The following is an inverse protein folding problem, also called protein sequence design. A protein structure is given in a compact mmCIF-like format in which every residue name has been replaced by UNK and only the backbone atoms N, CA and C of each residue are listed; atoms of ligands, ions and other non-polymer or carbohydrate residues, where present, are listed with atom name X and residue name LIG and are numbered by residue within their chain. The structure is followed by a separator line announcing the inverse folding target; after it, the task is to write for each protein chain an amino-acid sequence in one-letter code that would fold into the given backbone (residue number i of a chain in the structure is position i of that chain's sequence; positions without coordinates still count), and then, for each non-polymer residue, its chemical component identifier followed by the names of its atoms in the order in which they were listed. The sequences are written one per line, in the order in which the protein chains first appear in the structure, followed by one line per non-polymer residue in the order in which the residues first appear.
data_IF_852861186941
#
_entry.id   IF_852861186941
#
_cell.length_a   1.000
_cell.length_b   1.000
_cell.length_c   1.000
_cell.angle_alpha   90.00
_cell.angle_beta   90.00
_cell.angle_gamma   90.00
#
_symmetry.space_group_name_H-M   'P 1'
#
loop_
_entity.id
_entity.type
_entity.pdbx_description
1 polymer ?
#
# COMPACT_ATOMS: atom_id res chain seq x y z
N UNK A 1 46.75 -23.92 13.34
CA UNK A 1 45.57 -24.88 13.46
C UNK A 1 44.30 -24.21 13.21
N UNK A 2 44.08 -24.24 11.48
CA UNK A 2 42.92 -23.74 10.82
C UNK A 2 42.60 -24.91 9.78
N UNK A 3 41.45 -25.75 10.28
CA UNK A 3 41.09 -26.85 9.02
C UNK A 3 39.79 -26.22 8.07
N UNK A 4 40.66 -26.59 7.28
CA UNK A 4 39.74 -26.38 5.71
C UNK A 4 39.29 -27.21 5.40
N UNK A 5 38.02 -27.65 5.46
CA UNK A 5 37.65 -28.64 4.82
C UNK A 5 36.84 -28.68 3.27
N UNK A 6 37.64 -29.28 2.28
CA UNK A 6 36.92 -29.33 0.95
C UNK A 6 36.04 -29.98 0.43
N UNK A 7 34.82 -30.13 0.02
CA UNK A 7 33.86 -30.90 -0.43
C UNK A 7 33.70 -30.88 -1.69
N UNK A 8 34.42 -32.17 -2.69
CA UNK A 8 34.40 -32.07 -4.33
C UNK A 8 32.87 -32.98 -4.22
N UNK A 9 32.47 -31.98 -5.32
CA UNK A 9 30.91 -32.16 -5.97
C UNK A 9 31.44 -33.59 -6.95
N UNK A 10 30.92 -34.95 -7.19
CA UNK A 10 31.45 -35.60 -7.93
C UNK A 10 30.09 -35.56 -8.75
N UNK A 11 30.06 -35.38 -10.27
CA UNK A 11 29.16 -35.21 -11.08
C UNK A 11 29.05 -36.68 -11.80
N UNK A 12 27.82 -37.47 -11.84
CA UNK A 12 27.52 -38.87 -12.41
C UNK A 12 26.47 -38.48 -13.48
N UNK A 13 26.90 -38.83 -14.77
CA UNK A 13 26.50 -38.77 -16.13
C UNK A 13 25.69 -39.56 -16.37
N UNK A 14 24.60 -39.70 -16.63
CA UNK A 14 23.76 -40.53 -17.18
C UNK A 14 23.43 -40.39 -18.46
N UNK A 15 24.20 -41.60 -19.37
CA UNK A 15 24.14 -41.92 -21.00
C UNK A 15 22.63 -42.64 -21.25
N UNK A 16 21.66 -42.05 -22.00
CA UNK A 16 20.41 -42.79 -22.41
C UNK A 16 20.38 -42.65 -23.69
N UNK A 17 20.63 -43.58 -24.66
CA UNK A 17 20.69 -43.33 -25.91
C UNK A 17 19.02 -43.35 -26.80
N UNK A 18 18.98 -42.43 -27.84
CA UNK A 18 18.71 -42.59 -29.02
C UNK A 18 17.80 -43.60 -29.39
N UNK A 19 16.03 -43.19 -29.80
CA UNK A 19 15.90 -43.82 -31.50
C UNK A 19 14.68 -42.61 -31.91
N UNK A 20 14.65 -42.45 -32.82
CA UNK A 20 14.08 -41.23 -33.67
C UNK A 20 13.56 -41.80 -34.76
N UNK A 21 11.94 -41.56 -35.11
CA UNK A 21 11.31 -41.57 -37.09
C UNK A 21 10.66 -40.54 -36.72
N UNK A 22 11.54 -40.05 -37.88
CA UNK A 22 10.51 -38.84 -38.90
C UNK A 22 9.45 -39.36 -39.34
N UNK A 23 8.20 -38.65 -39.73
CA UNK A 23 8.05 -37.42 -40.46
C UNK A 23 6.88 -37.90 -41.63
N UNK A 24 6.36 -36.72 -42.13
CA UNK A 24 5.47 -36.66 -43.25
C UNK A 24 4.01 -37.28 -43.57
N UNK A 25 3.08 -36.37 -43.86
CA UNK A 25 2.88 -35.34 -44.88
C UNK A 25 1.52 -34.63 -44.93
N UNK A 26 1.40 -33.22 -45.09
CA UNK A 26 0.02 -33.11 -45.34
C UNK A 26 -0.55 -33.06 -46.68
N UNK A 27 -2.10 -32.82 -46.87
CA UNK A 27 -2.72 -32.57 -48.34
C UNK A 27 -3.94 -32.64 -47.91
N UNK A 28 -4.60 -31.34 -48.19
CA UNK A 28 -5.46 -30.73 -48.20
C UNK A 28 -6.45 -30.90 -49.15
N UNK A 29 -8.33 -31.45 -49.00
CA UNK A 29 -9.13 -31.35 -49.78
C UNK A 29 -10.17 -31.09 -49.38
N UNK A 30 -10.73 -29.69 -49.73
CA UNK A 30 -12.22 -29.43 -50.05
C UNK A 30 -13.72 -30.00 -48.98
N UNK A 31 -14.26 -29.27 -48.91
CA UNK A 31 -16.07 -29.40 -48.74
C UNK A 31 -17.07 -30.45 -48.89
N UNK A 32 -17.72 -30.52 -47.91
CA UNK A 32 -19.53 -30.03 -48.40
C UNK A 32 -20.48 -30.16 -47.18
N UNK A 33 -21.46 -30.38 -47.00
CA UNK A 33 -22.91 -30.70 -46.53
C UNK A 33 -23.09 -31.32 -45.25
N UNK A 34 -23.53 -30.60 -44.25
CA UNK A 34 -25.09 -31.25 -44.09
C UNK A 34 -25.43 -31.78 -43.35
N UNK A 35 -25.95 -32.15 -42.03
CA UNK A 35 -27.03 -32.65 -41.59
C UNK A 35 -27.23 -34.02 -41.63
N UNK A 36 -27.06 -34.70 -39.70
CA UNK A 36 -27.95 -35.65 -40.14
C UNK A 36 -27.74 -36.02 -38.03
N UNK A 37 -28.86 -35.74 -37.87
CA UNK A 37 -29.35 -35.71 -36.10
C UNK A 37 -29.14 -37.43 -35.66
N UNK A 38 -28.21 -37.72 -34.65
CA UNK A 38 -28.21 -38.83 -34.33
C UNK A 38 -28.17 -38.44 -32.49
N UNK A 39 -29.42 -39.34 -31.94
CA UNK A 39 -29.77 -39.57 -30.72
C UNK A 39 -28.75 -39.62 -29.72
N UNK A 40 -28.55 -38.96 -28.26
CA UNK A 40 -28.01 -39.36 -27.13
C UNK A 40 -28.58 -40.43 -26.52
N UNK A 41 -27.93 -41.41 -25.80
CA UNK A 41 -28.06 -42.17 -24.91
C UNK A 41 -27.67 -41.72 -23.44
N UNK A 42 -28.68 -41.53 -22.69
CA UNK A 42 -28.63 -41.74 -20.96
C UNK A 42 -27.27 -41.32 -20.01
N UNK A 43 -28.01 -40.23 -19.72
CA UNK A 43 -26.58 -40.01 -18.50
C UNK A 43 -26.68 -40.89 -17.52
N UNK A 44 -25.32 -41.78 -16.88
CA UNK A 44 -25.34 -41.89 -15.45
C UNK A 44 -25.36 -40.85 -14.46
N UNK A 45 -25.71 -40.80 -13.55
CA UNK A 45 -26.10 -40.46 -12.01
C UNK A 45 -24.86 -40.22 -11.38
N UNK A 46 -23.18 -39.26 -12.11
CA UNK A 46 -22.30 -38.98 -11.06
C UNK A 46 -22.76 -38.12 -9.95
N UNK A 47 -22.24 -38.66 -8.84
CA UNK A 47 -21.87 -38.23 -7.07
C UNK A 47 -21.76 -36.92 -7.83
N UNK A 48 -22.67 -35.89 -7.84
CA UNK A 48 -22.92 -34.56 -7.00
C UNK A 48 -22.04 -34.34 -5.54
N UNK A 49 -20.87 -33.77 -5.51
CA UNK A 49 -20.17 -33.23 -4.16
C UNK A 49 -21.07 -32.26 -4.21
N UNK A 50 -21.72 -32.24 -3.24
CA UNK A 50 -22.73 -31.22 -2.11
C UNK A 50 -21.52 -30.02 -1.81
N UNK A 51 -21.64 -29.33 -2.45
CA UNK A 51 -20.65 -27.68 -2.31
C UNK A 51 -21.61 -27.33 -1.28
N UNK A 52 -21.24 -27.27 -0.54
CA UNK A 52 -22.15 -27.30 1.09
C UNK A 52 -21.75 -25.13 0.78
N UNK A 53 -22.85 -25.12 1.06
CA UNK A 53 -23.45 -23.50 0.96
C UNK A 53 -22.40 -22.81 1.71
N UNK A 54 -21.97 -21.62 1.80
CA UNK A 54 -21.15 -20.79 2.36
C UNK A 54 -21.62 -20.91 3.77
N UNK A 55 -21.12 -20.52 4.52
CA UNK A 55 -21.34 -20.64 6.75
C UNK A 55 -21.94 -19.14 6.22
N UNK A 56 -22.90 -19.32 7.13
CA UNK A 56 -24.16 -18.07 7.30
C UNK A 56 -22.99 -17.47 8.50
N UNK A 57 -23.02 -16.30 8.41
CA UNK A 57 -22.49 -15.40 9.49
C UNK A 57 -23.62 -14.82 10.63
N UNK A 58 -23.07 -14.77 11.54
CA UNK A 58 -24.42 -14.57 12.99
C UNK A 58 -23.81 -12.77 13.44
N UNK A 59 -24.59 -12.41 14.08
CA UNK A 59 -24.06 -11.15 14.71
C UNK A 59 -22.96 -10.80 15.45
N UNK A 60 -22.16 -11.64 16.21
CA UNK A 60 -20.94 -11.20 16.41
C UNK A 60 -19.96 -11.78 15.44
N UNK A 61 -19.94 -11.89 13.95
CA UNK A 61 -19.01 -12.54 13.12
C UNK A 61 -18.48 -13.76 13.07
N UNK A 62 -19.48 -14.71 13.66
CA UNK A 62 -19.06 -16.13 14.09
C UNK A 62 -20.08 -17.06 13.13
N UNK A 63 -19.61 -18.32 12.91
CA UNK A 63 -20.47 -18.95 12.20
C UNK A 63 -21.63 -19.38 12.85
N UNK A 64 -22.34 -19.30 12.02
CA UNK A 64 -24.30 -19.76 12.44
C UNK A 64 -24.15 -20.64 12.13
N UNK A 65 -24.61 -21.73 12.52
CA UNK A 65 -26.02 -23.08 13.01
C UNK A 65 -27.16 -23.57 13.62
N UNK A 66 -27.80 -23.64 12.23
CA UNK A 66 -29.41 -24.63 13.11
C UNK A 66 -29.22 -25.89 13.15
N UNK A 67 -29.43 -25.98 14.44
CA UNK A 67 -29.56 -27.39 15.17
C UNK A 67 -30.38 -27.71 16.10
N UNK A 68 -31.30 -28.46 16.10
CA UNK A 68 -32.43 -28.72 17.17
C UNK A 68 -33.43 -27.32 17.27
N UNK A 69 -33.33 -26.52 16.19
CA UNK A 69 -34.47 -25.86 16.35
C UNK A 69 -33.91 -24.24 17.19
N UNK A 70 -32.20 -24.12 17.18
CA UNK A 70 -31.73 -23.47 18.11
C UNK A 70 -30.52 -23.11 16.92
N UNK A 71 -30.45 -21.33 16.75
CA UNK A 71 -29.51 -20.99 16.29
C UNK A 71 -28.11 -21.20 17.11
N UNK A 72 -26.93 -21.19 16.24
CA UNK A 72 -25.77 -21.46 17.21
C UNK A 72 -24.43 -20.89 16.40
N UNK A 73 -24.26 -19.64 16.97
CA UNK A 73 -22.95 -18.93 16.44
C UNK A 73 -21.73 -19.16 17.27
N UNK A 74 -20.95 -19.87 16.90
CA UNK A 74 -19.59 -19.94 17.15
C UNK A 74 -18.25 -19.03 16.52
N UNK A 75 -18.26 -18.26 17.96
CA UNK A 75 -16.90 -17.02 17.64
C UNK A 75 -15.54 -18.12 18.05
N UNK A 76 -14.74 -17.91 17.07
CA UNK A 76 -13.19 -18.45 17.62
C UNK A 76 -12.38 -17.31 17.53
N UNK A 77 -11.45 -16.87 18.49
CA UNK A 77 -10.26 -15.94 18.26
C UNK A 77 -8.92 -16.27 19.03
N UNK A 78 -8.20 -15.62 19.21
CA UNK A 78 -7.15 -15.91 19.77
C UNK A 78 -7.31 -15.64 21.17
N UNK A 79 -7.85 -15.85 21.93
CA UNK A 79 -8.38 -15.95 23.63
C UNK A 79 -9.60 -16.60 23.88
N UNK A 80 -9.58 -17.82 22.84
CA UNK A 80 -10.70 -18.55 22.92
C UNK A 80 -11.99 -19.24 22.43
N UNK A 81 -12.61 -19.42 22.51
CA UNK A 81 -14.08 -19.93 21.71
C UNK A 81 -15.09 -19.74 22.48
N UNK A 82 -15.78 -18.56 21.84
CA UNK A 82 -17.34 -18.47 22.14
C UNK A 82 -18.55 -18.82 21.77
N UNK A 83 -19.54 -19.50 22.31
CA UNK A 83 -20.82 -19.80 21.66
C UNK A 83 -22.05 -18.90 22.02
N UNK A 84 -22.57 -18.24 21.13
CA UNK A 84 -24.08 -17.85 21.60
C UNK A 84 -25.13 -18.43 20.94
N UNK A 85 -26.11 -18.74 21.97
CA UNK A 85 -27.46 -19.49 21.42
C UNK A 85 -28.62 -18.35 20.97
N UNK A 86 -28.83 -18.73 19.88
CA UNK A 86 -30.41 -17.80 19.70
C UNK A 86 -31.91 -18.90 19.42
N UNK A 87 -32.99 -18.48 19.42
CA UNK A 87 -33.99 -18.91 18.58
C UNK A 87 -34.32 -19.06 17.61
N UNK A 88 -34.89 -19.67 17.21
CA UNK A 88 -35.48 -20.03 15.76
C UNK A 88 -35.27 -18.43 15.18
N UNK A 89 -36.20 -17.78 15.93
CA UNK A 89 -36.05 -16.25 15.25
C UNK A 89 -35.12 -15.10 15.68
N UNK A 90 -34.19 -15.85 16.14
CA UNK A 90 -32.84 -14.94 16.35
C UNK A 90 -32.55 -14.09 17.51
N UNK A 91 -33.54 -14.28 18.01
CA UNK A 91 -33.43 -13.45 19.69
C UNK A 91 -32.26 -14.46 20.30
N UNK A 92 -31.67 -14.05 21.22
CA UNK A 92 -30.48 -14.40 22.26
C UNK A 92 -31.38 -15.35 23.24
N UNK A 93 -30.96 -16.37 23.91
CA UNK A 93 -31.34 -17.51 24.65
C UNK A 93 -30.37 -17.04 25.64
N UNK A 94 -31.12 -17.06 27.19
CA UNK A 94 -30.16 -16.98 28.18
C UNK A 94 -29.81 -18.49 28.17
N UNK A 95 -27.81 -18.75 28.63
CA UNK A 95 -27.03 -19.78 28.45
C UNK A 95 -26.16 -19.86 29.89
N UNK A 96 -26.78 -19.07 31.21
CA UNK A 96 -26.45 -19.43 32.58
C UNK A 96 -26.52 -20.77 33.18
N UNK A 97 -27.75 -22.04 32.83
CA UNK A 97 -27.55 -22.95 33.13
C UNK A 97 -26.52 -23.95 31.88
N UNK A 98 -26.47 -23.23 30.87
CA UNK A 98 -25.84 -24.10 30.06
C UNK A 98 -24.45 -24.67 30.34
N UNK A 99 -23.97 -26.02 30.01
CA UNK A 99 -22.54 -26.24 29.24
C UNK A 99 -22.15 -26.87 28.94
N UNK A 100 -21.16 -26.77 28.38
CA UNK A 100 -20.44 -27.87 27.01
C UNK A 100 -19.30 -28.25 27.33
N UNK A 101 -19.08 -29.04 26.30
CA UNK A 101 -17.35 -29.40 26.20
C UNK A 101 -17.33 -29.58 25.25
N UNK A 102 -16.07 -28.64 23.93
CA UNK A 102 -15.57 -28.37 22.67
C UNK A 102 -14.56 -29.70 23.02
N UNK A 103 -14.24 -30.36 21.94
CA UNK A 103 -13.18 -31.33 21.13
C UNK A 103 -12.58 -31.00 20.22
N UNK A 104 -11.02 -30.25 20.03
CA UNK A 104 -10.71 -29.64 19.18
C UNK A 104 -9.59 -30.66 18.83
N UNK A 105 -9.50 -30.13 17.29
CA UNK A 105 -8.50 -30.99 16.82
C UNK A 105 -7.90 -29.87 15.67
N UNK A 106 -6.40 -29.11 15.29
CA UNK A 106 -5.83 -28.36 15.07
C UNK A 106 -5.47 -29.38 13.83
N UNK A 107 -5.47 -28.41 12.00
CA UNK A 107 -5.49 -29.21 10.61
C UNK A 107 -3.73 -29.84 10.87
N UNK A 108 -3.78 -31.30 10.47
CA UNK A 108 -3.05 -31.60 10.28
C UNK A 108 -2.06 -32.51 11.68
N UNK A 109 -2.77 -32.06 12.59
CA UNK A 109 -2.51 -32.75 14.01
C UNK A 109 -3.30 -33.90 14.23
N UNK A 110 -2.89 -35.25 14.68
CA UNK A 110 -3.60 -36.29 15.55
C UNK A 110 -4.17 -35.78 16.64
N UNK A 111 -3.41 -34.94 17.41
CA UNK A 111 -4.39 -35.06 18.58
C UNK A 111 -5.60 -34.15 18.98
N UNK A 112 -5.91 -34.86 19.83
CA UNK A 112 -7.12 -34.13 20.09
C UNK A 112 -7.70 -33.01 21.47
N UNK A 113 -7.77 -31.44 21.82
CA UNK A 113 -8.05 -31.33 23.03
C UNK A 113 -9.38 -31.40 23.42
N UNK A 114 -9.66 -31.34 24.75
CA UNK A 114 -11.03 -31.36 24.85
C UNK A 114 -11.23 -29.97 26.21
N UNK A 115 -12.20 -29.23 26.23
CA UNK A 115 -12.11 -27.86 27.12
C UNK A 115 -13.54 -28.07 27.09
N UNK A 116 -13.67 -27.62 28.63
CA UNK A 116 -15.39 -26.72 28.84
C UNK A 116 -15.51 -25.80 28.48
N UNK A 117 -17.12 -25.64 28.32
CA UNK A 117 -17.82 -24.70 28.02
C UNK A 117 -18.52 -24.22 28.65
N UNK A 118 -18.59 -22.85 29.61
CA UNK A 118 -19.06 -22.75 31.01
C UNK A 118 -19.54 -21.21 30.41
N UNK A 119 -20.80 -20.83 31.67
CA UNK A 119 -20.87 -19.45 30.79
C UNK A 119 -20.28 -18.07 31.23
N UNK A 120 -20.29 -16.99 30.21
CA UNK A 120 -19.37 -16.39 30.53
C UNK A 120 -20.04 -15.07 31.26
N UNK A 121 -21.35 -15.03 31.76
CA UNK A 121 -22.34 -13.65 32.55
C UNK A 121 -22.45 -12.59 31.52
N UNK A 122 -21.81 -13.25 29.62
CA UNK A 122 -22.24 -11.86 28.92
C UNK A 122 -23.23 -12.94 27.82
N UNK A 123 -23.73 -13.34 28.12
CA UNK A 123 -24.99 -14.21 27.29
C UNK A 123 -24.27 -15.26 26.06
N UNK A 124 -23.12 -15.73 26.84
CA UNK A 124 -22.47 -16.64 25.45
C UNK A 124 -21.39 -18.27 26.61
N UNK A 125 -21.15 -19.33 26.17
CA UNK A 125 -20.79 -20.30 26.42
C UNK A 125 -19.12 -19.89 26.28
N UNK A 126 -17.75 -20.06 27.39
CA UNK A 126 -16.74 -19.78 26.98
C UNK A 126 -16.05 -20.66 27.03
N UNK A 127 -14.80 -21.18 26.10
CA UNK A 127 -13.50 -22.06 26.52
C UNK A 127 -12.53 -20.58 26.23
N UNK A 128 -11.95 -20.19 27.30
CA UNK A 128 -10.62 -19.68 27.36
C UNK A 128 -9.56 -20.10 27.37
N UNK A 129 -9.22 -20.17 26.14
CA UNK A 129 -8.00 -21.21 25.98
C UNK A 129 -6.76 -20.07 25.03
N UNK A 130 -5.53 -19.88 25.16
CA UNK A 130 -4.69 -19.64 24.19
C UNK A 130 -4.41 -20.22 22.56
N UNK A 131 -5.41 -19.51 21.88
CA UNK A 131 -5.17 -20.29 20.80
C UNK A 131 -4.24 -19.23 19.91
N UNK A 132 -3.34 -18.62 20.14
CA UNK A 132 -2.16 -17.50 19.56
C UNK A 132 -1.17 -18.52 18.68
N UNK A 133 -0.59 -19.36 19.33
CA UNK A 133 0.50 -20.54 18.76
C UNK A 133 -0.16 -21.32 17.10
N UNK A 134 -1.78 -21.20 17.17
CA UNK A 134 -2.27 -22.25 15.98
C UNK A 134 -2.74 -21.17 15.24
N UNK A 135 -2.91 -19.56 15.33
CA UNK A 135 -3.54 -18.29 14.87
C UNK A 135 -3.30 -18.82 13.39
N UNK A 136 -4.04 -18.86 12.07
CA UNK A 136 -4.17 -18.69 10.86
C UNK A 136 -4.28 -20.51 10.02
N UNK A 137 -4.74 -21.56 11.62
CA UNK A 137 -4.84 -22.98 11.17
C UNK A 137 -6.55 -23.10 11.42
N UNK A 138 -7.00 -24.08 10.45
CA UNK A 138 -8.13 -24.29 10.51
C UNK A 138 -8.31 -25.52 11.97
N UNK A 139 -9.18 -24.52 12.95
CA UNK A 139 -9.68 -25.68 14.30
C UNK A 139 -10.80 -26.61 13.64
N UNK A 140 -11.26 -28.24 13.64
CA UNK A 140 -11.63 -28.92 13.51
C UNK A 140 -12.33 -29.26 15.22
N UNK A 141 -13.99 -29.32 15.00
CA UNK A 141 -14.07 -28.69 16.02
C UNK A 141 -15.81 -29.94 16.83
N UNK A 142 -15.45 -30.49 17.58
CA UNK A 142 -17.39 -31.52 18.06
C UNK A 142 -17.21 -30.58 19.27
N UNK A 143 -18.56 -30.22 19.15
CA UNK A 143 -19.23 -29.43 20.48
C UNK A 143 -20.52 -30.16 20.82
N UNK A 144 -20.38 -30.33 21.98
CA UNK A 144 -21.45 -31.13 22.83
C UNK A 144 -22.14 -30.23 23.90
N UNK A 145 -23.47 -29.46 23.98
CA UNK A 145 -23.89 -28.78 25.28
C UNK A 145 -25.49 -29.37 25.63
N UNK A 146 -25.58 -29.03 27.07
CA UNK A 146 -26.56 -29.72 27.53
C UNK A 146 -26.90 -28.32 28.62
N UNK A 147 -28.25 -28.38 28.75
CA UNK A 147 -29.11 -27.31 30.12
C UNK A 147 -29.23 -26.26 29.02
N UNK A 148 -29.68 -26.19 27.59
CA UNK A 148 -30.04 -25.11 26.77
C UNK A 148 -31.45 -25.39 26.74
N UNK A 149 -32.63 -23.93 27.19
CA UNK A 149 -33.51 -23.93 27.50
C UNK A 149 -34.61 -24.55 26.58
N UNK A 150 -33.95 -25.44 25.47
CA UNK A 150 -35.08 -25.75 24.06
C UNK A 150 -34.80 -27.45 23.96
N UNK A 151 -33.84 -27.79 24.60
CA UNK A 151 -33.14 -29.30 24.64
C UNK A 151 -33.39 -29.27 25.71
N UNK A 152 -34.28 -30.18 25.75
CA UNK A 152 -35.53 -31.04 27.47
C UNK A 152 -34.86 -32.35 27.29
N UNK A 153 -34.11 -32.67 26.47
CA UNK A 153 -33.59 -34.29 26.70
C UNK A 153 -32.60 -35.32 26.09
N UNK A 154 -31.62 -34.50 25.12
CA UNK A 154 -30.88 -34.64 24.92
C UNK A 154 -29.60 -34.12 24.75
N UNK A 155 -28.32 -34.52 24.95
CA UNK A 155 -27.14 -33.39 24.48
C UNK A 155 -27.04 -32.32 22.96
N UNK A 156 -27.26 -31.40 22.62
CA UNK A 156 -26.91 -31.05 21.40
C UNK A 156 -25.53 -30.97 20.87
N UNK A 157 -25.45 -31.90 19.82
CA UNK A 157 -24.28 -32.27 19.43
C UNK A 157 -23.66 -31.49 17.92
N UNK A 158 -22.97 -30.84 17.73
CA UNK A 158 -22.76 -30.30 16.55
C UNK A 158 -21.25 -30.56 16.17
N UNK A 159 -20.65 -30.80 14.59
CA UNK A 159 -19.63 -30.74 13.83
C UNK A 159 -19.49 -29.58 13.26
N UNK A 160 -18.17 -28.54 13.73
CA UNK A 160 -17.53 -27.36 13.02
C UNK A 160 -16.39 -27.21 12.51
N UNK A 161 -15.81 -26.80 11.33
CA UNK A 161 -14.50 -26.69 11.45
C UNK A 161 -14.43 -24.53 11.14
N UNK A 162 -13.66 -24.39 12.19
CA UNK A 162 -13.26 -22.92 12.28
C UNK A 162 -11.83 -22.35 12.03
N UNK A 163 -11.53 -21.53 11.30
CA UNK A 163 -10.15 -20.99 11.59
C UNK A 163 -9.66 -19.39 12.58
N UNK A 164 -8.65 -20.29 13.09
CA UNK A 164 -7.90 -19.39 14.26
C UNK A 164 -7.58 -17.79 13.65
N UNK A 165 -8.74 -16.66 13.80
CA UNK A 165 -7.71 -15.23 13.45
C UNK A 165 -6.13 -15.17 13.45
N UNK A 166 -5.89 -14.78 12.31
CA UNK A 166 -4.00 -14.42 12.14
C UNK A 166 -3.80 -13.66 13.25
N UNK A 167 -2.48 -13.26 14.25
CA UNK A 167 -1.79 -12.72 14.86
C UNK A 167 -2.21 -11.05 14.06
N UNK A 168 -1.44 -10.47 14.96
CA UNK A 168 -1.31 -9.08 14.23
C UNK A 168 -0.04 -9.16 13.54
N UNK A 169 1.08 -9.57 14.08
CA UNK A 169 2.37 -9.87 13.37
C UNK A 169 2.37 -10.68 12.05
N UNK A 170 1.53 -12.01 12.11
CA UNK A 170 0.90 -12.70 10.56
C UNK A 170 0.50 -11.28 9.94
N UNK A 171 -0.33 -10.72 10.42
CA UNK A 171 -1.23 -9.39 9.23
C UNK A 171 -0.10 -8.82 8.64
N UNK A 172 0.64 -7.87 9.46
CA UNK A 172 1.88 -7.43 9.09
C UNK A 172 2.51 -8.28 8.26
N UNK A 173 2.82 -9.23 8.19
CA UNK A 173 3.87 -10.15 7.47
C UNK A 173 3.25 -10.40 6.07
N UNK A 174 2.11 -10.68 6.29
CA UNK A 174 1.40 -10.91 5.23
C UNK A 174 1.21 -9.50 4.20
N UNK A 175 0.77 -8.19 4.57
CA UNK A 175 0.80 -7.32 3.80
C UNK A 175 2.02 -6.98 3.56
N UNK A 176 3.34 -6.84 3.81
CA UNK A 176 4.96 -6.97 3.21
C UNK A 176 4.71 -7.74 2.47
N UNK A 177 4.73 -8.89 2.76
CA UNK A 177 4.27 -10.12 1.49
C UNK A 177 3.59 -9.75 0.63
N UNK A 178 2.42 -9.19 0.04
CA UNK A 178 1.67 -8.62 -0.58
C UNK A 178 2.13 -7.63 -1.43
N UNK A 179 2.74 -6.44 -0.52
CA UNK A 179 3.52 -4.72 -1.33
C UNK A 179 4.27 -5.37 -2.06
N UNK A 180 5.76 -6.65 -1.47
CA UNK A 180 7.10 -6.91 -2.25
C UNK A 180 7.93 -5.89 -2.28
N UNK A 181 7.68 -4.35 -2.06
CA UNK A 181 8.41 -3.78 -3.04
C UNK A 181 8.12 -2.48 -2.12
N UNK A 182 9.41 -1.72 -2.11
CA UNK A 182 9.28 -0.49 -0.94
C UNK A 182 8.67 0.47 -1.80
N UNK A 183 7.45 1.44 -2.01
CA UNK A 183 6.63 2.91 -2.91
C UNK A 183 7.56 3.59 -3.08
N UNK A 184 8.62 4.30 -2.61
CA UNK A 184 9.58 4.97 -2.75
C UNK A 184 10.62 4.79 -3.25
N UNK A 185 11.70 3.14 -2.95
CA UNK A 185 12.81 3.80 -3.47
C UNK A 185 13.19 2.36 -4.24
N UNK A 186 11.60 1.70 -4.46
CA UNK A 186 11.29 0.15 -5.51
C UNK A 186 12.24 -0.62 -4.98
N UNK A 187 12.78 -0.96 -4.15
CA UNK A 187 13.56 -1.68 -3.47
C UNK A 187 13.10 -3.23 -2.92
N UNK A 188 12.93 -4.39 -2.92
CA UNK A 188 12.44 -5.68 -2.25
C UNK A 188 11.99 -5.27 -0.70
N UNK A 189 11.21 -4.83 -0.13
CA UNK A 189 10.62 -5.07 1.59
C UNK A 189 11.74 -6.25 1.95
N UNK A 190 12.35 -5.86 3.09
CA UNK A 190 13.29 -7.07 3.45
C UNK A 190 14.52 -6.63 3.72
N UNK A 191 14.92 -6.42 2.15
CA UNK A 191 16.30 -6.00 1.81
C UNK A 191 17.36 -5.29 2.76
N UNK A 192 16.48 -4.19 3.33
CA UNK A 192 16.95 -3.30 4.30
C UNK A 192 16.81 -3.41 5.96
N UNK A 193 16.22 -4.56 6.28
CA UNK A 193 16.01 -4.69 7.72
C UNK A 193 14.15 -4.83 7.29
N UNK A 194 13.93 -4.69 8.63
CA UNK A 194 12.52 -4.85 8.83
C UNK A 194 11.61 -3.70 8.18
N UNK A 195 10.82 -4.01 7.88
CA UNK A 195 10.47 -2.84 7.23
C UNK A 195 9.30 -2.07 7.90
N UNK A 196 9.31 -0.87 7.49
CA UNK A 196 8.77 0.22 8.76
C UNK A 196 7.62 0.41 8.13
N UNK A 197 5.95 0.59 8.58
CA UNK A 197 4.72 0.83 8.80
C UNK A 197 4.40 2.42 8.69
N UNK A 198 4.24 2.79 7.82
CA UNK A 198 3.56 4.48 7.79
C UNK A 198 2.16 4.50 7.71
N UNK A 199 1.26 5.17 8.26
CA UNK A 199 -0.15 5.10 7.99
C UNK A 199 -0.28 6.56 7.10
N UNK A 200 -1.45 5.96 6.34
CA UNK A 200 -1.56 7.35 5.22
C UNK A 200 -2.72 6.72 4.77
N UNK A 201 -3.62 7.75 5.30
CA UNK A 201 -5.30 7.72 5.65
C UNK A 201 -5.81 6.68 6.05
N UNK A 202 -5.37 5.70 7.50
CA UNK A 202 -6.00 4.87 7.43
C UNK A 202 -5.05 3.38 7.05
N UNK A 203 -4.40 3.41 5.77
CA UNK A 203 -4.01 2.43 4.97
C UNK A 203 -2.20 2.41 5.64
N UNK A 204 -2.14 1.31 5.87
CA UNK A 204 -0.47 0.83 6.43
C UNK A 204 0.05 0.83 5.00
N UNK A 205 1.14 1.67 4.89
CA UNK A 205 1.96 1.86 3.75
C UNK A 205 3.60 1.00 4.18
N UNK A 206 3.72 0.15 3.52
CA UNK A 206 5.42 -0.28 4.59
C UNK A 206 6.44 0.44 3.45
N UNK A 207 8.04 0.31 3.96
CA UNK A 207 8.91 1.15 3.69
C UNK A 207 9.81 0.40 4.22
N UNK A 208 11.35 0.79 3.37
CA UNK A 208 12.58 -0.11 3.51
C UNK A 208 13.03 0.46 4.91
N UNK A 209 12.97 1.88 4.93
CA UNK A 209 14.24 2.39 5.67
C UNK A 209 13.21 4.47 6.54
N UNK A 210 14.14 4.81 6.74
CA UNK A 210 13.67 5.86 7.92
C UNK A 210 13.25 7.09 6.27
N UNK A 211 14.39 6.63 5.63
CA UNK A 211 14.38 8.14 4.71
C UNK A 211 13.00 8.15 3.90
N UNK A 212 12.93 6.75 3.73
CA UNK A 212 11.65 6.41 2.72
C UNK A 212 10.07 6.89 3.73
N UNK A 213 9.84 6.86 4.81
CA UNK A 213 8.72 7.16 5.96
C UNK A 213 9.09 8.39 5.87
N UNK A 214 10.43 9.22 6.05
CA UNK A 214 10.28 11.01 5.33
C UNK A 214 9.39 11.16 4.27
N UNK A 215 9.80 10.40 3.51
CA UNK A 215 9.16 10.89 1.90
C UNK A 215 7.93 10.14 1.80
N UNK A 216 7.34 9.33 2.40
CA UNK A 216 5.53 9.07 2.27
C UNK A 216 5.06 10.14 2.94
N UNK A 217 5.43 10.49 4.27
CA UNK A 217 5.00 11.92 5.32
C UNK A 217 4.98 12.84 4.35
N UNK A 218 6.02 13.61 3.49
CA UNK A 218 6.02 14.56 2.94
C UNK A 218 4.96 14.85 1.82
N UNK A 219 4.46 13.67 1.05
CA UNK A 219 3.94 13.56 -0.15
C UNK A 219 2.48 12.14 0.21
N UNK A 220 1.87 12.36 0.98
CA UNK A 220 1.40 11.16 1.69
C UNK A 220 -0.16 10.54 0.14
N UNK A 221 -0.51 11.31 -0.60
CA UNK A 221 -1.17 11.12 -1.71
C UNK A 221 -0.63 10.62 -2.68
N UNK A 222 0.51 10.80 -2.76
CA UNK A 222 1.52 9.97 -4.04
C UNK A 222 1.72 8.93 -3.89
N UNK A 223 1.54 8.53 -2.53
CA UNK A 223 2.14 6.78 -2.46
C UNK A 223 0.60 6.23 -1.31
N UNK A 224 -0.83 6.85 -1.51
CA UNK A 224 -1.60 6.05 -0.81
C UNK A 224 -2.07 4.84 -1.79
N UNK A 225 -1.90 4.85 -2.74
CA UNK A 225 -1.57 3.74 -3.73
C UNK A 225 -0.88 3.15 -3.59
N UNK A 226 -0.03 2.84 -2.92
CA UNK A 226 1.36 2.12 -3.02
C UNK A 226 2.54 3.13 -4.01
N UNK A 227 3.06 2.76 -5.29
CA UNK A 227 4.03 2.71 -5.90
C UNK A 227 3.64 3.67 -7.30
N UNK A 228 3.88 4.67 -7.22
CA UNK A 228 3.72 6.24 -8.18
C UNK A 228 3.66 5.48 -9.49
N UNK A 229 2.90 4.94 -10.45
CA UNK A 229 2.84 4.50 -11.77
C UNK A 229 3.79 5.79 -12.67
N UNK A 230 4.49 4.66 -13.70
CA UNK A 230 5.44 5.62 -14.37
C UNK A 230 4.73 5.12 -15.50
N UNK A 231 4.40 6.17 -16.28
CA UNK A 231 3.75 6.11 -18.18
C UNK A 231 5.14 6.62 -18.75
N UNK A 232 4.73 6.41 -19.48
CA UNK A 232 5.96 6.50 -20.99
C UNK A 232 5.13 6.76 -21.73
N UNK A 233 5.54 8.13 -22.64
CA UNK A 233 5.08 8.62 -23.62
C UNK A 233 6.45 9.39 -24.76
N UNK A 234 6.72 8.85 -26.14
CA UNK A 234 7.42 10.73 -27.06
C UNK A 234 6.87 11.86 -26.41
N UNK A 235 8.15 12.53 -26.51
CA UNK A 235 7.80 14.02 -26.01
C UNK A 235 6.99 14.32 -27.54
N UNK A 236 6.36 15.61 -27.42
CA UNK A 236 5.83 16.43 -28.07
C UNK A 236 6.01 17.86 -28.06
N UNK A 237 6.03 18.57 -29.33
CA UNK A 237 6.51 19.92 -29.36
C UNK A 237 5.97 20.74 -28.41
N UNK A 238 5.15 20.84 -27.44
CA UNK A 238 4.80 21.19 -26.17
C UNK A 238 5.27 21.11 -25.95
N UNK A 239 6.07 19.66 -25.26
CA UNK A 239 7.27 19.46 -24.01
C UNK A 239 8.57 20.01 -24.10
N UNK A 240 8.75 21.33 -25.43
CA UNK A 240 10.35 21.85 -25.97
C UNK A 240 10.96 22.84 -24.48
N UNK A 241 9.22 23.43 -23.84
CA UNK A 241 10.09 24.19 -22.66
C UNK A 241 10.68 23.44 -21.61
N UNK A 242 9.92 22.63 -21.64
CA UNK A 242 10.37 21.91 -20.03
C UNK A 242 11.49 20.93 -20.71
N UNK A 243 11.84 20.12 -21.56
CA UNK A 243 12.78 19.78 -22.14
C UNK A 243 14.33 20.14 -22.12
N UNK A 244 14.14 21.79 -22.75
CA UNK A 244 14.84 22.85 -22.54
C UNK A 244 15.14 23.24 -20.94
N UNK A 245 14.09 23.46 -20.22
CA UNK A 245 14.46 23.52 -18.81
C UNK A 245 15.07 22.79 -18.57
N UNK A 246 14.75 21.24 -18.62
CA UNK A 246 15.48 20.15 -17.49
C UNK A 246 17.07 19.88 -18.08
N UNK A 247 17.25 20.27 -19.39
CA UNK A 247 18.57 20.16 -20.52
C UNK A 247 19.20 19.04 -20.38
N UNK A 248 19.73 18.02 -19.40
CA UNK A 248 20.01 17.20 -18.99
C UNK A 248 19.36 16.04 -18.79
N UNK A 249 19.54 14.52 -19.08
CA UNK A 249 19.36 13.55 -18.59
C UNK A 249 19.10 13.21 -17.72
N UNK A 250 18.69 12.77 -16.37
CA UNK A 250 19.24 12.48 -14.55
C UNK A 250 19.18 11.21 -14.62
N UNK A 251 19.58 10.51 -15.75
CA UNK A 251 20.05 8.93 -15.46
C UNK A 251 21.56 8.84 -16.10
N UNK A 252 21.58 9.73 -17.10
CA UNK A 252 23.02 9.61 -17.64
C UNK A 252 23.66 10.79 -17.39
N UNK A 253 23.04 12.22 -17.37
CA UNK A 253 23.68 13.29 -17.35
C UNK A 253 23.89 14.11 -18.72
N UNK A 254 23.89 13.19 -19.86
CA UNK A 254 23.76 13.71 -21.34
C UNK A 254 22.92 14.76 -21.47
N UNK A 255 23.34 15.71 -22.66
CA UNK A 255 22.21 16.44 -22.89
C UNK A 255 20.98 15.84 -23.64
N UNK A 256 20.29 16.67 -23.24
CA UNK A 256 18.68 15.59 -23.87
C UNK A 256 18.27 16.34 -25.32
N UNK A 257 18.68 15.53 -26.42
CA UNK A 257 18.51 15.50 -27.72
C UNK A 257 19.62 14.92 -28.65
N UNK A 258 20.74 14.56 -27.58
CA UNK A 258 22.32 13.90 -28.32
C UNK A 258 21.70 12.77 -28.69
N UNK A 259 21.26 11.92 -28.13
CA UNK A 259 20.35 10.50 -28.88
C UNK A 259 19.60 10.78 -29.39
N UNK A 260 18.69 11.53 -30.00
CA UNK A 260 17.51 11.85 -30.77
C UNK A 260 16.44 12.51 -29.88
N UNK A 261 15.34 11.79 -30.72
CA UNK A 261 13.89 12.57 -29.89
C UNK A 261 14.01 12.18 -28.29
N UNK A 262 13.65 13.21 -27.42
CA UNK A 262 13.65 13.12 -25.69
C UNK A 262 12.56 12.05 -25.96
N UNK A 263 12.41 11.04 -24.52
CA UNK A 263 11.55 9.99 -23.91
C UNK A 263 11.21 10.78 -22.68
N UNK A 264 9.31 11.28 -23.18
CA UNK A 264 8.28 11.82 -22.02
C UNK A 264 8.12 10.74 -20.81
N UNK A 265 8.50 10.82 -19.66
CA UNK A 265 8.26 9.67 -18.65
C UNK A 265 7.52 10.50 -17.24
N UNK A 266 6.10 10.49 -17.17
CA UNK A 266 5.21 10.67 -16.13
C UNK A 266 5.46 9.95 -14.88
N UNK A 267 5.97 11.02 -13.60
CA UNK A 267 5.94 10.06 -12.42
C UNK A 267 4.98 10.88 -11.50
N UNK A 268 4.52 9.97 -10.93
CA UNK A 268 3.74 10.99 -9.98
C UNK A 268 2.70 12.40 -10.85
N UNK A 269 2.28 12.43 -11.49
CA UNK A 269 2.12 13.41 -12.65
C UNK A 269 2.97 14.61 -13.34
N UNK A 270 4.25 14.60 -12.38
CA UNK A 270 5.56 15.27 -13.26
C UNK A 270 6.21 14.61 -14.77
N UNK A 271 6.23 15.32 -15.34
CA UNK A 271 7.26 14.72 -16.67
C UNK A 271 8.72 14.95 -16.11
N UNK A 272 9.34 13.56 -16.52
CA UNK A 272 10.75 13.63 -16.60
C UNK A 272 10.99 13.11 -18.25
N UNK A 273 12.10 13.96 -18.31
CA UNK A 273 12.65 13.89 -20.14
C UNK A 273 14.01 12.71 -19.79
N UNK A 274 13.87 11.78 -20.39
CA UNK A 274 15.43 11.04 -20.78
C UNK A 274 15.91 11.21 -22.51
N UNK A 275 17.23 10.62 -22.39
CA UNK A 275 17.82 11.08 -23.82
C UNK A 275 17.60 10.04 -24.50
N UNK A 276 17.08 8.78 -23.85
CA UNK A 276 16.80 7.04 -24.88
C UNK A 276 15.78 6.42 -24.00
N UNK A 277 15.48 5.61 -24.78
CA UNK A 277 14.64 4.40 -24.05
C UNK A 277 15.44 3.40 -23.22
N UNK A 278 16.83 3.68 -22.59
CA UNK A 278 17.47 2.42 -22.30
C UNK A 278 17.45 3.02 -20.44
N UNK A 279 17.05 4.32 -20.61
CA UNK A 279 16.44 4.76 -19.31
C UNK A 279 15.88 4.80 -18.40
N UNK A 280 14.42 4.13 -19.05
CA UNK A 280 13.02 3.99 -19.08
C UNK A 280 13.25 3.25 -17.71
N UNK A 281 13.80 2.08 -17.71
CA UNK A 281 13.84 0.89 -16.83
C UNK A 281 14.61 1.37 -14.90
N UNK A 282 15.21 2.74 -15.27
CA UNK A 282 16.13 3.08 -13.96
C UNK A 282 15.37 4.06 -13.58
N UNK A 283 14.45 4.73 -14.32
CA UNK A 283 13.20 5.66 -13.67
C UNK A 283 12.30 5.00 -13.27
N UNK A 284 11.72 3.63 -13.44
CA UNK A 284 10.69 2.38 -13.64
C UNK A 284 11.47 1.94 -12.03
N UNK A 285 12.66 1.73 -11.92
CA UNK A 285 13.43 1.13 -10.60
C UNK A 285 13.25 2.35 -9.46
N UNK A 286 13.96 3.47 -9.71
CA UNK A 286 13.51 4.42 -8.54
C UNK A 286 13.25 5.58 -8.63
N UNK A 287 11.36 5.25 -9.24
CA UNK A 287 11.05 6.80 -9.46
C UNK A 287 11.00 8.16 -8.60
N UNK A 288 11.18 7.89 -7.54
CA UNK A 288 11.41 8.95 -6.72
C UNK A 288 12.59 9.55 -6.25
N UNK A 289 13.25 8.87 -6.57
CA UNK A 289 14.97 9.46 -6.54
C UNK A 289 15.18 10.31 -8.11
N UNK A 290 14.60 9.65 -9.08
CA UNK A 290 14.55 10.72 -10.38
C UNK A 290 13.93 11.60 -10.43
N UNK A 291 12.47 11.66 -9.99
CA UNK A 291 11.34 13.08 -9.90
C UNK A 291 12.39 14.04 -9.01
N UNK A 292 12.98 13.38 -7.61
CA UNK A 292 13.69 14.14 -7.28
C UNK A 292 15.08 14.86 -7.32
N UNK A 293 15.58 14.28 -8.50
CA UNK A 293 16.59 15.04 -9.21
C UNK A 293 16.14 15.90 -9.95
N UNK A 294 15.12 16.23 -10.81
CA UNK A 294 14.41 16.67 -11.68
C UNK A 294 13.66 17.98 -11.17
N UNK A 295 12.76 17.80 -10.07
CA UNK A 295 12.07 17.93 -9.37
C UNK A 295 11.94 18.85 -8.04
N UNK A 296 13.33 17.48 -7.33
CA UNK A 296 13.26 17.60 -6.02
C UNK A 296 14.39 19.16 -5.92
N UNK A 297 14.93 19.17 -6.72
CA UNK A 297 15.26 20.51 -6.55
C UNK A 297 14.73 21.19 -7.57
N UNK A 298 13.61 21.84 -7.08
CA UNK A 298 12.34 22.83 -7.63
C UNK A 298 13.95 23.77 -7.87
N UNK A 299 14.18 24.02 -9.06
CA UNK A 299 15.18 25.34 -8.85
C UNK A 299 14.42 26.59 -8.51
N UNK A 300 14.77 26.67 -7.49
CA UNK A 300 13.90 27.35 -6.16
C UNK A 300 14.89 28.73 -6.96
N UNK A 301 13.67 29.19 -7.71
CA UNK A 301 13.80 30.50 -8.61
C UNK A 301 15.02 31.38 -7.86
N UNK A 302 16.04 31.72 -8.70
CA UNK A 302 17.23 32.69 -8.15
C UNK A 302 16.96 34.07 -8.47
N UNK A 303 16.13 34.86 -7.45
CA UNK A 303 16.70 36.58 -7.58
C UNK A 303 17.55 37.19 -7.25
N UNK A 304 18.49 37.95 -7.55
CA UNK A 304 19.69 38.50 -7.40
C UNK A 304 19.29 39.67 -6.15
N UNK A 305 19.90 39.98 -5.03
CA UNK A 305 19.37 41.01 -4.01
C UNK A 305 19.74 42.18 -4.91
N UNK A 306 20.08 42.35 -5.69
CA UNK A 306 20.40 43.81 -6.08
C UNK A 306 21.64 44.54 -5.67
N UNK A 307 22.16 45.80 -6.02
CA UNK A 307 23.33 46.34 -5.37
C UNK A 307 22.53 47.62 -4.45
N UNK A 308 21.47 48.38 -4.70
CA UNK A 308 20.68 49.26 -4.30
C UNK A 308 19.61 48.68 -3.21
N UNK A 309 20.27 49.24 -2.07
CA UNK A 309 19.63 49.37 -0.99
C UNK A 309 18.49 50.08 -0.01
N UNK A 310 17.61 50.23 -0.47
CA UNK A 310 16.53 51.05 0.22
C UNK A 310 16.72 51.45 1.60
N UNK A 311 16.75 50.45 2.55
CA UNK A 311 17.44 50.67 3.65
C UNK A 311 18.10 49.41 4.12
N UNK A 312 18.85 49.24 5.14
CA UNK A 312 19.72 47.96 5.45
C UNK A 312 18.53 46.51 5.42
N UNK A 313 18.95 45.38 4.60
CA UNK A 313 18.63 44.51 4.37
C UNK A 313 16.87 44.12 3.76
N UNK A 314 16.75 45.96 3.23
CA UNK A 314 15.46 45.96 2.13
C UNK A 314 15.77 46.69 0.86
N UNK A 315 15.75 45.33 -0.51
CA UNK A 315 16.08 45.85 -1.42
C UNK A 315 14.73 46.09 -2.61
N UNK A 316 15.66 46.66 -3.51
CA UNK A 316 14.89 47.83 -4.76
C UNK A 316 14.21 46.03 -5.43
N UNK A 317 12.99 45.77 -5.82
CA UNK A 317 12.44 45.20 -6.49
C UNK A 317 13.10 45.23 -8.33
N UNK A 318 13.60 44.14 -9.15
CA UNK A 318 13.93 44.22 -10.42
C UNK A 318 12.70 43.70 -11.48
N UNK A 319 12.58 43.64 -12.50
CA UNK A 319 11.94 43.23 -13.67
C UNK A 319 12.12 41.75 -13.65
N UNK A 320 13.09 41.28 -12.95
CA UNK A 320 13.18 39.77 -12.73
C UNK A 320 12.40 39.23 -11.18
N UNK A 321 11.83 40.23 -10.78
CA UNK A 321 10.94 39.73 -9.55
C UNK A 321 9.81 39.73 -10.07
N UNK A 322 8.92 40.05 -11.07
CA UNK A 322 7.67 40.25 -11.52
C UNK A 322 6.69 39.43 -11.22
N UNK A 323 7.38 37.90 -11.84
CA UNK A 323 6.58 36.51 -11.57
C UNK A 323 6.10 35.93 -10.17
N UNK A 324 7.08 36.39 -9.48
CA UNK A 324 6.87 36.29 -7.97
C UNK A 324 6.29 37.14 -6.75
N UNK A 325 6.35 38.44 -7.68
CA UNK A 325 5.19 39.64 -7.26
C UNK A 325 3.66 39.22 -7.19
N UNK A 326 3.78 38.75 -8.47
CA UNK A 326 2.28 38.86 -9.10
C UNK A 326 1.75 37.01 -8.64
N UNK A 327 2.49 36.04 -8.42
CA UNK A 327 2.07 35.09 -7.56
C UNK A 327 1.96 35.25 -5.60
N UNK A 328 2.49 36.50 -5.23
CA UNK A 328 2.57 36.26 -3.98
C UNK A 328 1.37 37.41 -3.30
N UNK A 329 1.21 38.48 -4.15
CA UNK A 329 0.10 40.01 -4.31
C UNK A 329 0.00 40.16 -2.91
N UNK A 330 0.25 39.54 -1.65
CA UNK A 330 -0.01 40.12 -0.83
C UNK A 330 1.07 40.41 0.09
N UNK A 331 1.71 41.45 1.16
CA UNK A 331 2.13 41.52 2.04
C UNK A 331 2.42 40.40 3.32
N UNK A 332 3.24 39.33 3.88
CA UNK A 332 2.92 38.43 4.68
C UNK A 332 2.82 38.96 6.24
N UNK A 333 3.39 40.12 5.97
CA UNK A 333 3.39 41.18 7.30
C UNK A 333 2.09 41.82 7.68
N UNK A 334 1.11 42.58 7.25
CA UNK A 334 0.58 43.21 7.14
C UNK A 334 -1.07 42.48 5.99
N UNK A 335 -0.54 41.56 5.31
CA UNK A 335 -1.67 41.09 4.55
C UNK A 335 -2.39 41.39 3.70
N UNK A 336 -1.98 43.17 3.36
CA UNK A 336 -2.12 44.40 2.64
C UNK A 336 -1.74 43.83 0.85
N UNK A 337 -2.56 44.25 0.05
CA UNK A 337 -1.80 44.16 -1.42
C UNK A 337 -0.37 45.04 -1.38
N UNK A 338 0.57 44.45 -2.20
CA UNK A 338 1.97 44.61 -2.50
C UNK A 338 2.53 46.36 -2.78
N UNK A 339 1.26 46.69 -3.58
CA UNK A 339 1.22 47.36 -4.19
C UNK A 339 0.58 48.62 -3.37
N UNK A 340 0.19 49.16 -2.51
CA UNK A 340 -0.47 49.98 -1.77
C UNK A 340 0.20 50.74 -0.69
N UNK A 341 1.53 50.64 0.03
CA UNK A 341 2.25 51.39 0.83
C UNK A 341 3.35 51.36 0.15
N UNK A 342 3.57 51.85 -1.14
CA UNK A 342 4.99 52.79 -1.86
C UNK A 342 6.14 51.08 -2.12
N UNK A 343 5.21 50.03 -2.06
CA UNK A 343 6.12 48.65 -2.67
C UNK A 343 5.59 48.69 -3.35
N UNK A 344 6.45 47.54 -4.48
CA UNK A 344 6.80 46.14 -3.67
C UNK A 344 8.69 46.33 -3.61
N UNK A 345 9.02 46.40 -2.29
CA UNK A 345 9.85 46.20 -2.17
C UNK A 345 10.35 44.27 -1.54
N UNK A 346 11.78 44.04 -1.60
CA UNK A 346 11.94 42.50 -1.10
C UNK A 346 12.88 42.79 -0.11
N UNK A 347 13.44 41.69 0.65
CA UNK A 347 13.66 41.24 1.66
C UNK A 347 14.34 40.05 1.80
N UNK A 348 15.60 39.63 2.59
CA UNK A 348 16.02 38.50 2.99
C UNK A 348 15.20 37.77 3.80
N UNK A 349 15.06 36.81 3.83
CA UNK A 349 14.22 35.95 5.15
C UNK A 349 14.96 34.06 4.42
N UNK A 350 15.84 34.34 5.54
CA UNK A 350 16.85 32.94 5.33
C UNK A 350 17.33 32.42 3.95
N UNK A 351 17.84 33.56 3.11
CA UNK A 351 18.65 32.92 2.12
C UNK A 351 17.90 33.15 0.95
N UNK A 352 16.11 33.56 1.04
CA UNK A 352 14.35 33.27 0.30
C UNK A 352 14.55 34.88 0.22
N UNK A 353 13.87 34.92 -0.72
CA UNK A 353 12.91 36.46 -0.72
C UNK A 353 12.04 36.96 -0.63
N UNK A 354 11.47 37.79 0.08
CA UNK A 354 9.99 37.99 0.65
C UNK A 354 9.70 39.59 -0.05
N UNK A 355 8.50 39.70 -0.49
CA UNK A 355 7.96 40.66 -0.97
C UNK A 355 7.25 41.29 0.12
N UNK A 356 7.49 42.96 0.31
CA UNK A 356 7.04 43.57 1.13
C UNK A 356 6.17 45.03 0.71
N UNK A 357 5.04 45.12 0.94
CA UNK A 357 4.41 46.77 0.63
C UNK A 357 5.19 48.42 1.14
N UNK A 358 5.93 47.60 2.51
CA UNK A 358 6.57 48.71 3.11
C UNK A 358 7.90 48.80 3.67
N UNK A 359 9.19 49.42 3.94
CA UNK A 359 10.07 49.08 4.08
C UNK A 359 10.01 48.62 5.83
N UNK A 360 9.38 48.75 6.49
CA UNK A 360 9.02 49.04 8.16
C UNK A 360 8.20 47.32 8.36
N UNK A 361 8.11 46.46 7.35
CA UNK A 361 7.99 45.19 7.86
C UNK A 361 8.70 44.40 7.76
N UNK A 362 10.45 44.67 6.99
CA UNK A 362 11.61 44.00 7.32
C UNK A 362 12.58 43.59 8.71
N UNK A 363 11.84 44.35 9.67
CA UNK A 363 12.53 44.00 10.82
C UNK A 363 11.78 42.60 11.67
N UNK A 364 10.44 42.73 11.32
CA UNK A 364 9.88 41.41 11.70
C UNK A 364 10.37 40.34 11.33
N UNK A 365 10.13 40.55 9.41
CA UNK A 365 11.21 38.64 8.76
C UNK A 365 12.15 38.76 9.35
N UNK A 366 13.16 39.45 9.51
CA UNK A 366 14.88 39.54 9.95
C UNK A 366 14.43 38.79 11.21
N UNK A 367 13.71 39.11 12.32
CA UNK A 367 13.28 38.37 13.39
C UNK A 367 12.93 37.32 13.11
N UNK A 368 11.91 36.61 12.79
CA UNK A 368 11.69 35.77 12.67
C UNK A 368 11.01 35.10 11.23
N UNK A 369 12.43 34.72 10.36
CA UNK A 369 12.35 34.22 8.82
C UNK A 369 11.28 33.28 8.75
N UNK A 370 11.54 32.65 9.35
CA UNK A 370 10.61 30.75 9.57
C UNK A 370 9.45 31.48 9.47
N UNK A 371 9.04 31.69 10.04
CA UNK A 371 7.43 32.00 9.96
C UNK A 371 6.29 32.82 9.05
N UNK A 372 7.29 33.90 8.64
CA UNK A 372 6.96 34.21 7.24
C UNK A 372 6.89 33.22 5.98
N UNK A 373 8.27 32.57 6.04
CA UNK A 373 8.23 31.85 4.83
C UNK A 373 7.19 30.58 4.88
N UNK A 374 6.77 30.13 6.31
CA UNK A 374 5.46 29.64 6.43
C UNK A 374 4.09 29.93 6.18
N UNK A 375 4.25 31.14 6.21
CA UNK A 375 2.47 31.72 6.07
C UNK A 375 2.46 31.68 4.45
N UNK A 376 3.71 32.13 3.31
CA UNK A 376 3.90 31.60 2.13
C UNK A 376 3.55 30.33 1.45
N UNK A 377 4.15 29.65 2.59
CA UNK A 377 4.05 28.53 2.04
C UNK A 377 2.26 27.86 2.25
N UNK A 378 1.48 28.05 3.20
CA UNK A 378 0.47 27.90 3.34
C UNK A 378 -0.47 28.74 2.35
N UNK A 379 0.08 29.64 1.99
CA UNK A 379 -0.82 30.19 0.83
C UNK A 379 -0.41 29.89 -0.70
N UNK A 380 0.35 28.74 -0.54
CA UNK A 380 1.03 27.93 -2.13
C UNK A 380 1.63 28.70 -2.59
N UNK A 381 2.14 29.63 -2.27
CA UNK A 381 3.14 30.58 -2.95
C UNK A 381 4.84 30.18 -2.23
N UNK A 382 5.39 29.99 -3.40
CA UNK A 382 6.93 29.64 -3.06
C UNK A 382 7.93 30.70 -3.39
N UNK A 383 8.22 31.11 -2.05
CA UNK A 383 9.90 31.97 -2.50
C UNK A 383 10.49 32.10 -2.91
N UNK A 384 11.53 32.69 -4.15
CA UNK A 384 12.70 32.74 -4.67
C UNK A 384 13.84 32.75 -3.69
N UNK A 385 14.73 31.82 -4.10
CA UNK A 385 16.23 31.99 -3.71
C UNK A 385 16.62 33.56 -3.96
N UNK A 386 17.73 34.38 -2.31
CA UNK A 386 17.95 35.02 -2.67
C UNK A 386 19.65 35.11 -2.98
N UNK A 387 20.15 35.52 -4.07
CA UNK A 387 21.61 35.58 -4.30
C UNK A 387 22.53 36.77 -4.57
#
# INVERSE_FOLDING_TARGET
MKKQLNIRWTFTAMVLALCPLAAQGQSTKDASLDLAVQQSPAAQPGTASHASAPPVRGPHGGTLRLNAGLQLETVVTQGGIQLFVFDRGGQPLDVEQGRGAVSLRVEGQAKRYRYDLLPDGQGSLRAAVNLSAVAGLQLEMDIQLVGLPASTASPLSLHEVASVPTTALQQVAAAVARQKTCPVSGKPLGSMGDPLAVDVAGQQVYVCCAACVNAVRANPQTYAAGRPPVTVATASAADARLIAAQAKCPVMDEPLGSMGKPVKVMVAGKPIFLCCKGCIKKVEAEPAKYLALVHGAQRQATVAAGQEQVRPGVFAVTAADAPYIAAQQQCPVMDEPLAVMGGPYKVNADGQAIYICCPGCAKKIAAEPQKYLAILTQKGIQPPLLK
#
